data_IF_399919009068
#
_entry.id   IF_399919009068
#
_cell.length_a   1.000
_cell.length_b   1.000
_cell.length_c   1.000
_cell.angle_alpha   90.00
_cell.angle_beta   90.00
_cell.angle_gamma   90.00
#
_symmetry.space_group_name_H-M   'P 1'
#
loop_
_entity.id
_entity.type
_entity.pdbx_description
1 polymer ?
#
# COMPACT_ATOMS: atom_id res chain seq x y z
N UNK A 1 -19.76 25.70 1.85
CA UNK A 1 -18.58 24.95 0.52
C UNK A 1 -17.28 24.55 1.11
N UNK A 2 -16.84 24.07 2.17
CA UNK A 2 -15.90 23.64 2.26
C UNK A 2 -14.38 23.23 1.18
N UNK A 3 -13.90 24.56 1.00
CA UNK A 3 -12.43 23.61 0.56
C UNK A 3 -11.77 23.21 1.29
N UNK A 4 -11.90 21.76 1.10
CA UNK A 4 -11.16 20.72 1.60
C UNK A 4 -9.35 21.21 0.97
N UNK A 5 -8.81 22.20 1.99
CA UNK A 5 -7.96 22.57 1.40
C UNK A 5 -6.96 21.35 1.12
N UNK A 6 -6.00 21.42 -0.36
CA UNK A 6 -5.35 20.29 -0.50
C UNK A 6 -4.24 20.22 0.40
N UNK A 7 -4.34 19.05 1.21
CA UNK A 7 -3.07 19.15 1.61
C UNK A 7 -1.86 19.13 0.89
N UNK A 8 -0.71 19.78 0.45
CA UNK A 8 0.11 19.73 -0.70
C UNK A 8 0.97 18.13 -0.01
N UNK A 9 0.94 17.23 -1.20
CA UNK A 9 1.85 15.94 -0.67
C UNK A 9 3.33 16.47 -0.80
N UNK A 10 4.10 16.16 0.43
CA UNK A 10 5.38 16.70 -0.03
C UNK A 10 6.27 16.12 -1.09
N UNK A 11 7.18 16.89 -1.42
CA UNK A 11 7.86 16.61 -2.68
C UNK A 11 8.15 16.10 -2.59
N UNK A 12 9.18 15.35 -2.26
CA UNK A 12 10.03 13.82 -1.99
C UNK A 12 8.56 12.57 -2.13
N UNK A 13 7.62 12.85 -1.74
CA UNK A 13 6.73 11.55 -2.40
C UNK A 13 5.87 11.92 -3.26
N UNK A 14 6.03 13.32 -4.17
CA UNK A 14 5.20 13.52 -5.53
C UNK A 14 6.60 12.76 -6.26
N UNK A 15 8.09 12.73 -5.74
CA UNK A 15 9.23 12.50 -6.94
C UNK A 15 8.78 10.89 -6.90
N UNK A 16 9.12 10.04 -5.87
CA UNK A 16 8.78 8.70 -5.62
C UNK A 16 7.40 8.28 -6.23
N UNK A 17 6.66 8.77 -6.47
CA UNK A 17 5.23 8.39 -7.16
C UNK A 17 5.40 8.70 -8.28
N UNK A 18 6.05 9.95 -9.19
CA UNK A 18 6.34 10.30 -10.44
C UNK A 18 7.32 9.03 -11.08
N UNK A 19 7.86 8.48 -10.23
CA UNK A 19 8.97 7.15 -10.76
C UNK A 19 8.05 5.86 -10.99
N UNK A 20 6.96 6.16 -10.46
CA UNK A 20 6.45 4.92 -10.59
C UNK A 20 4.96 5.55 -11.48
N UNK A 21 4.95 6.54 -11.79
CA UNK A 21 3.69 6.71 -13.00
C UNK A 21 4.45 6.53 -14.01
N UNK A 22 5.94 6.59 -14.54
CA UNK A 22 6.61 6.33 -15.64
C UNK A 22 6.55 5.05 -15.99
N UNK A 23 6.35 4.07 -15.26
CA UNK A 23 6.13 2.53 -15.71
C UNK A 23 5.36 2.67 -16.52
N UNK A 24 5.38 2.28 -17.90
CA UNK A 24 4.44 2.14 -19.04
C UNK A 24 3.34 1.31 -18.99
N UNK A 25 3.94 -0.11 -18.34
CA UNK A 25 2.59 -1.19 -18.27
C UNK A 25 2.34 -1.12 -16.93
N UNK A 26 0.68 -0.96 -17.27
CA UNK A 26 -0.84 -0.35 -16.11
C UNK A 26 -0.50 -1.22 -15.21
N UNK A 27 -0.20 -2.82 -15.34
CA UNK A 27 0.19 -4.05 -14.65
C UNK A 27 1.19 -4.04 -13.69
N UNK A 28 2.26 -3.72 -14.32
CA UNK A 28 3.50 -4.04 -13.53
C UNK A 28 3.54 -1.92 -12.57
N UNK A 29 2.59 -1.37 -12.63
CA UNK A 29 2.95 -0.10 -12.43
C UNK A 29 1.98 -0.07 -11.30
N UNK A 30 0.57 -1.06 -11.34
CA UNK A 30 -0.03 -1.49 -10.24
C UNK A 30 -0.05 -2.06 -9.23
N UNK A 31 1.03 -3.17 -9.33
CA UNK A 31 2.06 -4.09 -8.79
C UNK A 31 2.91 -3.20 -7.56
N UNK A 32 3.67 -2.32 -8.45
CA UNK A 32 4.65 -1.46 -7.97
C UNK A 32 3.84 -0.82 -6.35
N UNK A 33 2.90 0.31 -7.32
CA UNK A 33 2.01 0.86 -6.14
C UNK A 33 1.06 -0.01 -4.96
N UNK A 34 1.12 -1.28 -5.35
CA UNK A 34 0.20 -2.03 -4.34
C UNK A 34 1.36 -2.48 -3.46
N UNK A 35 2.38 -3.16 -3.76
CA UNK A 35 3.67 -3.16 -2.47
C UNK A 35 4.02 -2.14 -2.47
N UNK A 36 4.32 -1.35 -2.61
CA UNK A 36 4.38 0.08 -1.84
C UNK A 36 3.62 0.55 -0.96
N UNK A 37 2.30 0.37 -1.37
CA UNK A 37 1.55 1.18 -0.26
C UNK A 37 1.52 -0.12 0.89
N UNK A 38 1.64 -1.35 0.42
CA UNK A 38 1.28 -2.54 1.85
C UNK A 38 2.88 -1.94 2.35
N UNK A 39 3.77 -2.03 1.74
CA UNK A 39 4.76 -1.95 3.07
C UNK A 39 5.08 -0.52 3.72
N UNK A 40 4.76 0.62 3.06
CA UNK A 40 4.52 1.95 3.60
C UNK A 40 3.98 1.82 5.09
N UNK A 41 2.29 1.63 4.84
CA UNK A 41 1.34 1.40 5.84
C UNK A 41 1.79 0.01 6.77
N UNK A 42 2.98 -0.73 6.54
CA UNK A 42 3.40 -1.86 7.83
C UNK A 42 4.50 -1.10 8.29
N UNK A 43 4.52 -0.06 8.00
CA UNK A 43 5.83 0.61 8.74
C UNK A 43 5.22 1.44 9.77
N UNK A 44 4.17 2.16 8.96
CA UNK A 44 3.66 3.26 9.53
C UNK A 44 2.86 2.78 10.95
N UNK A 45 2.48 1.32 11.13
CA UNK A 45 1.75 0.55 11.88
C UNK A 45 2.87 0.50 12.66
N UNK A 46 3.84 -0.25 12.51
CA UNK A 46 4.90 -0.65 13.24
C UNK A 46 5.51 0.90 13.87
N UNK A 47 5.61 1.77 13.30
CA UNK A 47 6.44 3.12 13.85
C UNK A 47 5.34 3.42 15.27
N UNK A 48 3.76 3.57 14.96
CA UNK A 48 2.39 4.07 15.66
C UNK A 48 2.51 2.97 16.91
N UNK A 49 2.87 1.69 17.16
CA UNK A 49 2.31 0.60 18.04
C UNK A 49 3.72 1.06 19.06
N UNK A 50 5.03 1.20 18.01
CA UNK A 50 5.70 1.63 18.93
C UNK A 50 5.64 2.98 20.12
N UNK A 51 5.93 4.09 19.35
CA UNK A 51 5.41 5.14 19.82
C UNK A 51 4.33 5.15 20.46
N UNK A 52 3.43 4.82 20.48
CA UNK A 52 2.16 4.62 21.28
C UNK A 52 2.52 4.08 22.85
N UNK A 53 3.13 3.05 22.43
CA UNK A 53 3.83 1.71 23.75
C UNK A 53 4.70 2.74 24.98
N UNK A 54 5.75 3.52 24.02
CA UNK A 54 6.91 4.42 25.03
C UNK A 54 6.22 5.50 25.62
N UNK A 55 5.27 6.40 24.90
CA UNK A 55 4.58 7.36 25.43
C UNK A 55 3.53 7.29 26.21
N UNK A 56 3.13 5.86 26.66
CA UNK A 56 2.07 5.93 27.30
C UNK A 56 1.90 6.99 28.64
N UNK A 57 0.96 7.77 28.51
CA UNK A 57 0.25 8.54 29.93
C UNK A 57 0.94 10.18 29.09
N UNK A 58 1.77 10.46 27.90
CA UNK A 58 2.23 11.85 27.58
C UNK A 58 1.05 12.40 27.02
N UNK A 59 1.11 13.75 26.44
CA UNK A 59 0.07 14.69 25.96
C UNK A 59 -0.13 13.86 24.18
N UNK A 60 0.99 13.70 23.85
CA UNK A 60 0.61 12.52 22.49
C UNK A 60 0.45 11.28 22.34
N UNK A 61 0.38 10.59 23.67
CA UNK A 61 -0.33 9.37 23.41
C UNK A 61 -1.49 8.82 22.34
N UNK A 62 -2.60 9.95 22.96
CA UNK A 62 -3.51 9.76 21.98
C UNK A 62 -3.86 8.84 20.70
N UNK A 63 -2.76 10.80 20.23
CA UNK A 63 -2.95 10.88 18.41
C UNK A 63 -2.17 9.52 17.87
N UNK A 64 -0.62 9.32 18.68
CA UNK A 64 -0.24 7.47 18.49
C UNK A 64 -1.03 6.45 18.52
N UNK A 65 -1.89 6.66 19.34
CA UNK A 65 -2.88 5.50 19.48
C UNK A 65 -4.07 5.28 18.63
N UNK A 66 -4.84 6.73 18.38
CA UNK A 66 -5.56 6.62 17.02
C UNK A 66 -4.90 6.49 15.90
N UNK A 67 -3.15 6.59 15.49
CA UNK A 67 -2.32 6.10 14.37
C UNK A 67 -2.81 4.77 14.57
N UNK A 68 -2.31 4.17 15.71
CA UNK A 68 -2.15 2.14 15.48
C UNK A 68 -3.46 1.82 14.93
N UNK A 69 -5.08 2.43 15.83
CA UNK A 69 -6.23 1.91 14.86
C UNK A 69 -6.43 2.34 13.69
N UNK A 70 -6.15 3.48 13.09
CA UNK A 70 -6.25 4.05 11.87
C UNK A 70 -5.62 2.81 11.00
N UNK A 71 -3.92 2.38 11.41
CA UNK A 71 -2.68 2.02 10.15
C UNK A 71 -3.65 0.37 10.49
N UNK A 72 -3.78 -0.28 11.75
CA UNK A 72 -4.45 -1.48 11.63
C UNK A 72 -5.50 -1.78 10.30
N UNK A 73 -6.39 -1.27 9.80
CA UNK A 73 -7.46 -0.95 9.13
C UNK A 73 -6.96 -0.61 7.76
N UNK A 74 -5.41 -0.15 7.67
CA UNK A 74 -5.21 0.24 6.35
C UNK A 74 -4.53 -0.82 6.01
N UNK A 75 -3.87 -1.54 6.89
CA UNK A 75 -2.55 -3.15 6.77
C UNK A 75 -3.65 -3.64 5.70
N UNK A 76 -4.61 -4.12 6.28
CA UNK A 76 -5.90 -5.04 5.75
C UNK A 76 -6.28 -4.61 4.11
N UNK A 77 -6.51 -3.26 4.20
CA UNK A 77 -6.68 -3.03 2.77
C UNK A 77 -5.79 -2.83 1.83
N UNK A 78 -4.23 -2.81 2.41
CA UNK A 78 -3.16 -2.77 1.38
C UNK A 78 -2.52 -3.82 0.92
N UNK A 79 -2.90 -4.90 2.18
CA UNK A 79 -2.47 -6.37 1.69
C UNK A 79 -3.60 -6.74 0.56
N UNK A 80 -4.74 -6.86 0.37
CA UNK A 80 -5.74 -6.64 -0.27
C UNK A 80 -5.67 -6.33 -2.09
N UNK A 81 -5.22 -5.05 -1.73
CA UNK A 81 -4.72 -4.29 -3.06
C UNK A 81 -3.42 -5.13 -3.53
N UNK A 82 -2.70 -5.81 -2.72
CA UNK A 82 -1.57 -6.13 -3.01
C UNK A 82 -1.55 -7.65 -3.79
N UNK A 83 -2.49 -8.26 -2.65
CA UNK A 83 -2.72 -9.50 -3.77
C UNK A 83 -3.56 -9.69 -4.82
N UNK A 84 -4.85 -8.18 -5.18
CA UNK A 84 -5.21 -8.52 -6.13
C UNK A 84 -4.45 -7.93 -7.21
N UNK A 85 -3.52 -6.81 -7.34
CA UNK A 85 -2.75 -6.76 -8.60
C UNK A 85 -1.79 -7.57 -8.44
N UNK A 86 -0.96 -8.11 -7.86
CA UNK A 86 -0.17 -9.13 -7.83
C UNK A 86 -0.70 -10.47 -8.96
N UNK A 87 -1.78 -10.66 -8.80
CA UNK A 87 -2.62 -11.60 -9.58
C UNK A 87 -3.16 -11.60 -11.07
N UNK A 88 -2.87 -9.59 -11.71
CA UNK A 88 -2.83 -9.33 -12.49
C UNK A 88 -1.69 -9.65 -13.40
N UNK A 89 -2.54 -10.38 -14.47
CA UNK A 89 -1.41 -10.96 -15.73
C UNK A 89 -1.32 -12.20 -15.46
N UNK A 90 -1.50 -12.49 -14.30
CA UNK A 90 -1.35 -14.01 -13.65
C UNK A 90 -1.95 -15.14 -14.31
N UNK A 91 -2.85 -15.09 -14.54
CA UNK A 91 -4.00 -15.93 -15.51
C UNK A 91 -3.32 -16.53 -16.61
N UNK A 92 -2.81 -17.47 -16.17
CA UNK A 92 -2.20 -18.38 -16.96
C UNK A 92 -3.40 -19.66 -17.95
N UNK A 93 -3.04 -19.12 -19.07
CA UNK A 93 -3.41 -19.75 -20.20
C UNK A 93 -3.58 -21.56 -19.52
N UNK A 94 -4.61 -22.13 -19.68
CA UNK A 94 -4.48 -23.46 -19.42
C UNK A 94 -4.12 -23.90 -20.96
N UNK A 95 -2.68 -24.21 -20.42
CA UNK A 95 -1.95 -25.33 -21.78
C UNK A 95 -2.73 -26.49 -21.92
N UNK A 96 -3.50 -26.57 -22.63
CA UNK A 96 -4.00 -27.88 -23.41
C UNK A 96 -2.59 -29.33 -23.49
N UNK A 97 -2.73 -30.42 -23.09
CA UNK A 97 -1.88 -31.61 -23.48
C UNK A 97 -2.05 -31.66 -24.89
N UNK A 98 -1.05 -31.59 -25.86
CA UNK A 98 -0.74 -31.41 -26.65
C UNK A 98 -1.98 -33.40 -26.98
N UNK A 99 -2.19 -33.32 -27.88
CA UNK A 99 -2.84 -34.62 -28.20
C UNK A 99 -1.93 -35.46 -29.64
N UNK A 100 -0.77 -36.68 -28.31
CA UNK A 100 -0.34 -37.44 -29.43
C UNK A 100 -1.22 -38.57 -29.43
N UNK A 101 -1.70 -39.10 -30.91
CA UNK A 101 -1.89 -40.66 -30.94
C UNK A 101 -1.27 -41.00 -32.21
N UNK A 102 -0.31 -41.85 -32.36
CA UNK A 102 -0.18 -42.81 -32.93
C UNK A 102 -1.06 -43.69 -33.74
#
# INVERSE_FOLDING_TARGET
MSEHGRREVPPDVEAALALIAAIERPEDRARLLANSINRAISQLHRLARDEATARKGSRDWAAWAKLVNASRNAVLAASMCREVATAIGTSAVPTSPETESP
#
